data_IF_464720653074
#
_entry.id   IF_464720653074
#
_cell.length_a   1.000
_cell.length_b   1.000
_cell.length_c   1.000
_cell.angle_alpha   90.00
_cell.angle_beta   90.00
_cell.angle_gamma   90.00
#
_symmetry.space_group_name_H-M   'P 1'
#
loop_
_entity.id
_entity.type
_entity.pdbx_description
1 polymer ?
#
# COMPACT_ATOMS: atom_id res chain seq x y z
N UNK A 1 16.40 -8.05 -18.52
CA UNK A 1 16.93 -7.68 -16.76
C UNK A 1 17.67 -9.07 -16.35
N UNK A 2 19.11 -9.18 -15.92
CA UNK A 2 19.08 -9.96 -14.80
C UNK A 2 18.70 -9.95 -13.37
N UNK A 3 17.54 -10.43 -13.32
CA UNK A 3 17.69 -11.10 -11.60
C UNK A 3 18.41 -11.28 -10.58
N UNK A 4 19.63 -10.92 -10.92
CA UNK A 4 20.49 -11.67 -9.68
C UNK A 4 21.44 -10.61 -9.98
N UNK A 5 21.47 -9.59 -10.38
CA UNK A 5 21.74 -8.42 -10.14
C UNK A 5 21.17 -7.24 -9.31
N UNK A 6 21.35 -6.58 -8.17
CA UNK A 6 21.12 -5.56 -8.06
C UNK A 6 20.69 -4.38 -8.59
N UNK A 7 19.57 -3.71 -8.97
CA UNK A 7 19.26 -2.46 -9.67
C UNK A 7 20.33 -1.60 -9.29
N UNK A 8 20.85 -1.04 -10.47
CA UNK A 8 21.86 0.64 -10.35
C UNK A 8 21.01 1.77 -9.46
N UNK A 9 21.51 2.14 -8.51
CA UNK A 9 21.16 3.44 -7.73
C UNK A 9 21.58 4.53 -8.53
N UNK A 10 22.41 4.80 -9.23
CA UNK A 10 23.32 5.57 -9.32
C UNK A 10 24.27 5.48 -10.34
N UNK A 11 25.34 6.50 -10.62
CA UNK A 11 26.64 6.33 -11.05
C UNK A 11 27.73 7.83 -11.02
N UNK A 12 28.85 7.41 -10.74
CA UNK A 12 29.10 9.06 -10.99
C UNK A 12 29.78 9.51 -12.39
N UNK A 13 28.96 10.92 -13.12
CA UNK A 13 29.17 11.51 -14.37
C UNK A 13 30.32 12.76 -13.79
N UNK A 14 31.14 12.87 -15.35
CA UNK A 14 31.58 14.36 -15.46
C UNK A 14 31.13 15.52 -15.65
N UNK A 15 30.61 16.04 -15.11
CA UNK A 15 30.25 17.77 -15.63
C UNK A 15 30.93 18.30 -16.44
N UNK A 16 30.39 19.16 -17.54
CA UNK A 16 31.05 20.09 -18.36
C UNK A 16 32.48 20.86 -17.56
N UNK A 17 32.22 21.13 -16.83
CA UNK A 17 33.11 21.83 -16.03
C UNK A 17 34.41 21.23 -15.84
N UNK A 18 34.28 19.89 -15.71
CA UNK A 18 35.23 18.75 -15.12
C UNK A 18 35.23 18.19 -13.78
N UNK A 19 34.07 18.34 -12.88
CA UNK A 19 34.02 17.53 -11.80
C UNK A 19 33.18 16.77 -11.58
N UNK A 20 33.39 15.30 -10.64
CA UNK A 20 32.68 14.24 -10.65
C UNK A 20 31.39 14.62 -9.78
N UNK A 21 30.49 14.50 -10.18
CA UNK A 21 28.96 14.45 -9.54
C UNK A 21 28.12 12.76 -9.85
N UNK A 22 27.90 12.70 -8.74
CA UNK A 22 26.76 11.72 -8.59
C UNK A 22 25.36 11.51 -9.10
N UNK A 23 25.08 10.86 -10.06
CA UNK A 23 23.44 10.90 -10.61
C UNK A 23 22.72 9.64 -9.87
N UNK A 24 21.21 9.88 -9.42
CA UNK A 24 20.62 9.31 -9.03
C UNK A 24 19.76 8.80 -10.19
N UNK A 25 19.18 7.12 -10.51
CA UNK A 25 18.69 6.46 -11.31
C UNK A 25 17.34 6.52 -10.99
N UNK A 26 16.31 7.08 -11.64
CA UNK A 26 14.62 6.35 -11.42
C UNK A 26 14.24 5.96 -12.54
N UNK A 27 13.38 4.71 -12.44
CA UNK A 27 13.24 3.53 -13.24
C UNK A 27 11.96 3.76 -13.58
N UNK A 28 11.17 3.45 -14.70
CA UNK A 28 9.68 3.52 -15.49
C UNK A 28 9.69 2.02 -15.06
N UNK A 29 8.06 1.78 -14.92
CA UNK A 29 7.51 0.68 -15.24
C UNK A 29 8.13 -0.54 -14.09
N UNK A 30 8.97 -0.42 -13.09
CA UNK A 30 9.73 -1.27 -12.47
C UNK A 30 8.60 -2.11 -11.63
N UNK A 31 8.17 -3.22 -11.74
CA UNK A 31 7.03 -4.33 -11.12
C UNK A 31 7.59 -4.97 -10.43
N UNK A 32 7.73 -5.52 -9.20
CA UNK A 32 8.18 -6.54 -8.13
C UNK A 32 9.63 -6.37 -7.82
N UNK A 33 9.94 -5.29 -8.25
CA UNK A 33 10.89 -5.23 -7.00
C UNK A 33 11.15 -4.77 -5.67
N UNK A 34 12.31 -5.87 -4.92
CA UNK A 34 12.25 -5.82 -3.60
C UNK A 34 13.22 -4.89 -3.34
N UNK A 35 12.75 -4.01 -2.85
CA UNK A 35 13.66 -3.16 -2.19
C UNK A 35 14.20 -3.72 -0.92
N UNK A 36 14.43 -4.46 -0.13
CA UNK A 36 15.75 -4.88 0.36
C UNK A 36 17.03 -5.75 -0.35
N UNK A 37 16.62 -5.98 -1.35
CA UNK A 37 17.54 -6.76 -2.18
C UNK A 37 18.14 -5.91 -3.55
N UNK A 38 17.30 -5.22 -3.56
CA UNK A 38 17.29 -4.20 -5.52
C UNK A 38 16.83 -5.26 -6.39
N UNK A 39 16.12 -6.15 -6.31
CA UNK A 39 16.69 -7.55 -7.12
C UNK A 39 14.81 -7.28 -7.71
N UNK A 40 14.80 -7.84 -9.14
CA UNK A 40 13.56 -8.19 -9.85
C UNK A 40 13.17 -9.54 -9.45
N UNK A 41 11.59 -9.90 -8.81
CA UNK A 41 11.40 -10.93 -9.17
C UNK A 41 10.19 -11.22 -8.17
N UNK A 42 10.30 -10.19 -6.50
CA UNK A 42 9.33 -10.03 -5.79
C UNK A 42 9.49 -9.24 -5.32
N UNK A 43 8.35 -8.61 -4.63
CA UNK A 43 8.30 -7.21 -3.58
C UNK A 43 8.70 -7.55 -2.32
N UNK A 44 8.62 -6.39 -1.94
CA UNK A 44 9.23 -6.20 -0.62
C UNK A 44 8.30 -6.82 0.25
N UNK A 45 7.02 -6.83 0.32
CA UNK A 45 6.31 -7.52 1.20
C UNK A 45 5.81 -9.11 1.26
N UNK A 46 6.61 -9.79 0.12
CA UNK A 46 6.76 -10.87 -0.12
C UNK A 46 8.18 -11.64 0.26
N UNK A 47 9.21 -10.57 0.71
CA UNK A 47 10.51 -11.38 0.93
C UNK A 47 10.12 -11.96 2.03
N UNK A 48 11.16 -12.94 1.97
CA UNK A 48 11.54 -13.72 3.13
C UNK A 48 12.09 -13.22 4.14
N UNK A 49 12.99 -12.01 4.08
CA UNK A 49 13.74 -11.03 4.56
C UNK A 49 12.81 -10.25 5.06
N UNK A 50 12.78 -9.84 6.29
CA UNK A 50 12.36 -8.56 7.10
C UNK A 50 13.20 -7.61 7.47
N UNK A 51 13.35 -6.98 7.35
CA UNK A 51 14.13 -5.72 8.27
C UNK A 51 13.59 -5.23 9.13
N UNK A 52 14.37 -4.87 10.32
CA UNK A 52 14.27 -4.45 11.88
C UNK A 52 14.05 -3.50 11.15
N UNK A 53 12.68 -2.69 12.03
CA UNK A 53 11.94 -1.30 12.92
C UNK A 53 13.04 -0.66 13.22
N UNK A 54 13.07 0.61 11.84
CA UNK A 54 14.26 1.87 11.75
C UNK A 54 15.38 1.25 11.32
N UNK A 55 15.84 0.37 10.50
CA UNK A 55 16.75 -0.33 9.11
C UNK A 55 16.36 0.62 7.98
N UNK A 56 16.96 1.61 7.50
CA UNK A 56 17.02 2.36 6.27
C UNK A 56 17.32 1.08 5.00
N UNK A 57 16.55 0.72 4.03
CA UNK A 57 16.69 0.31 2.90
C UNK A 57 17.54 0.84 1.97
N UNK A 58 18.44 0.22 1.52
CA UNK A 58 19.86 1.24 -0.05
C UNK A 58 18.39 1.02 -1.10
N UNK A 59 17.66 0.48 -1.09
CA UNK A 59 16.27 0.90 -2.10
C UNK A 59 15.51 1.42 -1.50
N UNK A 60 15.24 2.46 -2.05
CA UNK A 60 13.57 3.05 -1.79
C UNK A 60 12.32 2.95 -2.98
N UNK A 61 11.45 4.00 -2.63
CA UNK A 61 10.32 4.18 -3.35
C UNK A 61 10.33 5.52 -4.23
N UNK A 62 11.42 5.85 -4.50
CA UNK A 62 12.65 7.05 -5.03
C UNK A 62 12.90 6.37 -6.19
N UNK A 63 13.18 5.41 -6.30
CA UNK A 63 14.05 4.55 -7.73
C UNK A 63 13.05 4.12 -8.78
N UNK A 64 11.80 4.56 -8.72
CA UNK A 64 10.38 4.73 -9.19
C UNK A 64 9.88 5.41 -9.79
N UNK A 65 10.17 6.17 -10.77
CA UNK A 65 9.06 7.87 -11.56
C UNK A 65 7.89 7.38 -11.44
N UNK A 66 7.27 8.24 -10.55
CA UNK A 66 5.80 8.53 -10.28
C UNK A 66 5.46 7.84 -9.76
N UNK A 67 6.20 6.83 -8.64
CA UNK A 67 5.93 6.44 -7.14
C UNK A 67 4.92 7.39 -6.42
N UNK A 68 3.56 7.28 -6.65
CA UNK A 68 2.66 7.91 -5.74
C UNK A 68 2.20 6.97 -5.07
N UNK A 69 2.91 6.76 -3.49
CA UNK A 69 1.59 5.99 -2.73
C UNK A 69 0.36 5.82 -3.06
N UNK A 70 -0.29 5.05 -3.27
CA UNK A 70 -1.47 4.68 -3.07
C UNK A 70 -1.73 5.25 -2.37
N UNK A 71 -2.66 6.21 -1.96
CA UNK A 71 -3.71 6.56 -0.80
C UNK A 71 -4.68 5.53 -1.03
N UNK A 72 -4.27 4.51 -0.20
CA UNK A 72 -5.49 3.54 0.45
C UNK A 72 -7.11 3.75 0.13
N UNK A 73 -7.81 3.73 -0.65
CA UNK A 73 -8.66 4.31 -1.08
C UNK A 73 -9.43 4.02 0.34
N UNK A 74 -9.61 5.04 1.51
CA UNK A 74 -10.19 4.81 2.63
C UNK A 74 -11.65 5.81 2.28
N UNK A 75 -12.38 5.36 1.03
CA UNK A 75 -13.65 4.73 0.84
C UNK A 75 -14.24 3.76 2.02
N UNK A 76 -14.19 4.27 2.88
CA UNK A 76 -15.20 3.32 3.91
C UNK A 76 -16.34 3.96 3.56
N UNK A 77 -17.54 2.79 2.83
CA UNK A 77 -18.27 3.14 2.58
C UNK A 77 -19.02 4.13 3.93
N UNK A 78 -19.71 5.37 4.22
CA UNK A 78 -20.35 5.52 5.93
C UNK A 78 -21.13 4.45 6.11
N UNK A 79 -21.36 4.40 7.32
CA UNK A 79 -22.27 3.27 8.05
C UNK A 79 -23.58 3.83 7.74
N UNK A 80 -24.58 2.60 7.01
CA UNK A 80 -25.69 2.77 6.86
C UNK A 80 -26.21 3.12 8.07
N UNK A 81 -26.79 3.93 8.14
CA UNK A 81 -27.85 4.35 9.53
C UNK A 81 -28.76 3.15 10.21
N UNK A 82 -28.77 2.75 11.30
CA UNK A 82 -30.32 1.56 11.37
C UNK A 82 -31.20 2.60 11.22
N UNK A 83 -31.79 1.50 10.32
CA UNK A 83 -33.59 1.80 9.81
C UNK A 83 -34.55 2.28 11.56
N UNK A 84 -34.50 3.28 11.08
CA UNK A 84 -35.88 3.88 11.98
C UNK A 84 -37.14 3.06 11.96
N UNK A 85 -37.02 1.90 13.29
CA UNK A 85 -38.40 1.40 13.68
C UNK A 85 -39.67 2.21 13.69
N UNK A 86 -40.36 2.53 13.41
CA UNK A 86 -41.58 3.51 13.40
C UNK A 86 -42.74 2.28 14.12
N UNK A 87 -42.95 3.06 14.71
CA UNK A 87 -43.34 1.84 15.71
C UNK A 87 -45.09 2.47 16.14
N UNK A 88 -46.08 1.94 14.88
CA UNK A 88 -47.60 2.12 14.72
C UNK A 88 -48.52 1.76 15.66
N UNK A 89 -48.86 2.25 16.76
CA UNK A 89 -49.67 1.63 17.46
C UNK A 89 -50.95 1.19 17.32
N UNK A 90 -51.71 0.56 18.42
CA UNK A 90 -53.14 0.32 18.86
C UNK A 90 -54.05 -0.13 17.40
N UNK A 91 -55.27 -1.06 18.50
CA UNK A 91 -56.33 -1.85 19.58
C UNK A 91 -56.09 -2.96 18.92
N UNK A 92 -56.26 -3.91 20.21
CA UNK A 92 -57.45 -3.72 21.06
C UNK A 92 -58.73 -5.14 20.53
N UNK A 93 -58.71 -5.77 21.44
CA UNK A 93 -60.02 -6.87 22.28
C UNK A 93 -59.82 -7.90 22.25
N UNK A 94 -60.39 -8.88 23.81
CA UNK A 94 -61.38 -9.62 24.03
C UNK A 94 -60.14 -11.24 24.51
N UNK A 95 -60.12 -11.22 25.89
CA UNK A 95 -61.28 -12.25 26.88
C UNK A 95 -60.15 -13.50 26.37
N UNK A 96 -59.64 -14.55 27.56
CA UNK A 96 -59.88 -15.80 28.01
C UNK A 96 -59.97 -15.99 29.26
N UNK A 97 -61.09 -16.62 29.18
CA UNK A 97 -61.50 -17.34 30.41
C UNK A 97 -61.57 -18.77 30.00
N UNK A 98 -60.66 -19.45 30.79
CA UNK A 98 -61.31 -20.66 31.33
C UNK A 98 -62.06 -22.06 30.57
N UNK A 99 -61.56 -23.04 30.75
CA UNK A 99 -62.40 -24.20 30.03
C UNK A 99 -61.24 -25.56 31.08
N UNK A 100 -62.10 -25.89 31.86
CA UNK A 100 -61.62 -27.90 32.72
C UNK A 100 -60.56 -28.20 32.73
#
# INVERSE_FOLDING_TARGET
>A
MPTDKPIQRGAPVISPEGDQVWVAFQYERLQGLCFHYGLLGHEAKSCIVRLRDGEETPYGEWLCVGFRRPKFQQTRAPPTPPRRDQGDKVQGSTTYKSCD
#
